data_IF_913989470288
#
_entry.id   IF_913989470288
#
_cell.length_a   1.000
_cell.length_b   1.000
_cell.length_c   1.000
_cell.angle_alpha   90.00
_cell.angle_beta   90.00
_cell.angle_gamma   90.00
#
_symmetry.space_group_name_H-M   'P 1'
#
loop_
_entity.id
_entity.type
_entity.pdbx_description
1 polymer ?
#
# COMPACT_ATOMS: atom_id res chain seq x y z
N UNK A 1 11.21 -14.12 -18.48
CA UNK A 1 11.58 -14.35 -17.92
C UNK A 1 10.96 -13.59 -16.31
N UNK A 2 10.54 -14.35 -14.94
CA UNK A 2 10.30 -13.75 -13.74
C UNK A 2 10.99 -12.61 -13.77
N UNK A 3 10.42 -11.64 -12.71
CA UNK A 3 11.41 -10.53 -12.59
C UNK A 3 12.21 -10.89 -11.19
N UNK A 4 13.45 -10.96 -10.70
CA UNK A 4 13.91 -10.88 -9.61
C UNK A 4 14.53 -9.82 -8.34
N UNK A 5 13.97 -8.94 -8.95
CA UNK A 5 13.89 -7.91 -8.02
C UNK A 5 12.96 -7.63 -6.69
N UNK A 6 13.07 -7.10 -5.63
CA UNK A 6 12.33 -7.12 -4.02
C UNK A 6 11.65 -5.99 -4.01
N UNK A 7 10.87 -6.03 -3.63
CA UNK A 7 9.96 -4.81 -3.22
C UNK A 7 9.86 -4.91 -1.98
N UNK A 8 10.35 -4.18 -0.49
CA UNK A 8 9.61 -4.05 0.77
C UNK A 8 8.33 -2.93 0.77
N UNK A 9 7.01 -3.80 1.37
CA UNK A 9 6.05 -3.59 1.33
C UNK A 9 6.16 -2.54 2.87
N UNK A 10 5.92 -1.55 2.55
CA UNK A 10 6.12 0.20 4.00
C UNK A 10 4.55 -0.14 4.32
N UNK A 11 4.18 -0.50 5.60
CA UNK A 11 2.67 -0.61 6.07
C UNK A 11 2.42 -0.37 7.56
N UNK A 12 2.44 1.01 7.57
CA UNK A 12 2.36 1.44 9.24
C UNK A 12 0.49 1.08 9.31
N UNK A 13 0.37 0.70 10.49
CA UNK A 13 -0.98 0.45 10.93
C UNK A 13 -1.29 0.45 12.37
N UNK A 14 -2.47 1.11 12.85
CA UNK A 14 -2.90 1.28 13.90
C UNK A 14 -4.52 0.56 14.53
N UNK A 15 -4.65 -0.23 15.24
CA UNK A 15 -5.76 -0.58 15.81
C UNK A 15 -6.60 -1.52 14.14
N UNK A 16 -5.80 -2.37 13.56
CA UNK A 16 -6.31 -2.84 12.29
C UNK A 16 -5.72 -4.23 12.06
N UNK A 17 -6.23 -5.03 13.09
CA UNK A 17 -5.11 -5.93 13.24
C UNK A 17 -5.84 -7.22 11.92
N UNK A 18 -7.37 -7.35 11.61
CA UNK A 18 -8.10 -8.10 10.64
C UNK A 18 -7.56 -7.67 9.81
N UNK A 19 -7.37 -6.69 8.86
CA UNK A 19 -6.87 -5.97 7.93
C UNK A 19 -5.83 -6.23 7.56
N UNK A 20 -4.77 -5.90 8.96
CA UNK A 20 -3.24 -6.53 8.14
C UNK A 20 -2.97 -7.66 7.94
N UNK A 21 -3.72 -8.31 8.76
CA UNK A 21 -3.82 -9.95 8.99
C UNK A 21 -4.11 -9.96 7.36
N UNK A 22 -5.26 -10.19 7.13
CA UNK A 22 -5.74 -10.16 5.55
C UNK A 22 -4.64 -9.40 4.24
N UNK A 23 -4.12 -8.33 4.59
CA UNK A 23 -3.06 -8.18 3.62
C UNK A 23 -2.16 -8.76 3.27
N UNK A 24 -1.52 -9.14 4.74
CA UNK A 24 -0.72 -10.30 4.95
C UNK A 24 -0.31 -11.45 4.07
N UNK A 25 -1.61 -12.03 4.42
CA UNK A 25 -1.87 -13.27 3.91
C UNK A 25 -1.94 -12.79 2.18
N UNK A 26 -2.64 -12.05 1.42
CA UNK A 26 -2.59 -11.97 0.78
C UNK A 26 -1.51 -11.76 -0.49
N UNK A 27 -0.55 -10.79 0.08
CA UNK A 27 0.84 -10.78 -0.26
C UNK A 27 1.60 -11.71 -0.48
N UNK A 28 1.42 -12.76 1.17
CA UNK A 28 2.20 -14.05 0.46
C UNK A 28 1.85 -15.27 0.09
N UNK A 29 0.13 -15.32 -0.12
CA UNK A 29 -0.57 -15.89 -1.22
C UNK A 29 0.09 -15.74 -2.76
N UNK A 30 -0.32 -14.32 -2.97
CA UNK A 30 -0.70 -13.86 -4.45
C UNK A 30 0.86 -13.58 -5.13
N UNK A 31 1.96 -13.10 -4.21
CA UNK A 31 3.42 -12.16 -4.81
C UNK A 31 4.45 -13.10 -4.31
N UNK A 32 4.48 -14.16 -3.25
CA UNK A 32 5.41 -14.99 -2.17
C UNK A 32 6.42 -14.56 -1.53
N UNK A 33 6.81 -15.23 -1.03
CA UNK A 33 7.82 -15.11 0.22
C UNK A 33 9.10 -13.98 -0.09
N UNK A 34 9.48 -14.10 -1.34
CA UNK A 34 10.47 -12.96 -1.49
C UNK A 34 10.49 -11.87 -1.01
N UNK A 35 9.14 -11.30 -1.22
CA UNK A 35 9.35 -9.48 -1.01
C UNK A 35 9.71 -9.15 0.70
N UNK A 36 9.96 -8.26 0.93
CA UNK A 36 10.02 -8.32 2.49
C UNK A 36 8.47 -7.22 2.46
N UNK A 37 8.29 -7.20 3.92
CA UNK A 37 7.13 -6.71 4.88
C UNK A 37 7.58 -5.48 6.02
N UNK A 38 7.76 -4.47 5.91
CA UNK A 38 8.01 -3.68 6.74
C UNK A 38 6.52 -3.25 7.37
N UNK A 39 6.90 -3.05 8.81
CA UNK A 39 5.34 -2.85 9.46
C UNK A 39 5.92 -2.19 11.02
N UNK A 40 5.05 -1.03 10.73
CA UNK A 40 5.10 -0.19 12.24
C UNK A 40 3.99 -0.31 12.39
N UNK A 41 3.52 -0.59 14.31
CA UNK A 41 2.50 -0.38 15.06
C UNK A 41 2.71 0.99 15.80
N UNK A 42 1.48 1.38 15.27
CA UNK A 42 1.23 3.19 16.23
C UNK A 42 0.66 3.18 17.27
N UNK A 43 1.30 2.22 18.22
CA UNK A 43 0.03 2.48 19.95
C UNK A 43 -0.86 1.59 19.82
N UNK A 44 -0.87 0.16 19.39
CA UNK A 44 -2.17 -0.15 19.25
C UNK A 44 -2.42 -1.01 20.30
N UNK A 45 -3.77 -1.46 20.47
CA UNK A 45 -4.45 -1.88 22.13
C UNK A 45 -5.39 -3.20 21.92
N UNK A 46 -5.39 -3.84 20.03
CA UNK A 46 -6.45 -4.11 19.40
C UNK A 46 -5.49 -6.12 19.28
N UNK A 47 -4.16 -6.07 19.55
CA UNK A 47 -3.37 -7.44 19.92
C UNK A 47 -2.58 -6.97 17.86
N UNK A 48 -2.60 -6.18 17.59
CA UNK A 48 -1.96 -5.73 16.69
C UNK A 48 -0.33 -6.13 16.72
N UNK A 49 0.17 -5.89 18.15
CA UNK A 49 1.64 -5.86 17.66
C UNK A 49 2.26 -6.80 18.31
N UNK A 50 1.09 -7.56 18.90
CA UNK A 50 1.33 -9.00 19.42
C UNK A 50 1.76 -10.23 18.22
N UNK A 51 0.49 -9.63 17.19
CA UNK A 51 0.67 -10.96 16.18
C UNK A 51 1.75 -10.17 15.11
N UNK A 52 2.33 -8.76 15.05
CA UNK A 52 3.45 -8.67 14.18
C UNK A 52 4.56 -9.48 14.92
N UNK A 53 4.65 -9.65 16.07
CA UNK A 53 6.15 -9.95 16.70
C UNK A 53 5.76 -11.58 16.15
N UNK A 54 4.90 -12.24 16.27
CA UNK A 54 4.55 -13.80 16.45
C UNK A 54 4.92 -14.15 14.92
N UNK A 55 4.59 -13.19 13.80
CA UNK A 55 4.92 -12.98 12.44
C UNK A 55 6.14 -12.90 12.44
N UNK A 56 7.08 -12.13 12.92
CA UNK A 56 8.47 -11.77 12.98
C UNK A 56 8.68 -13.26 13.00
N UNK A 57 8.77 -13.47 14.01
CA UNK A 57 9.52 -15.02 14.23
C UNK A 57 9.62 -16.24 13.22
N UNK A 58 8.02 -16.19 12.64
CA UNK A 58 7.98 -17.45 12.00
C UNK A 58 8.25 -16.33 10.24
N UNK A 59 8.41 -15.47 9.79
CA UNK A 59 8.48 -14.94 8.32
C UNK A 59 10.03 -14.00 8.36
N UNK A 60 10.85 -14.66 7.92
CA UNK A 60 12.22 -13.76 8.04
C UNK A 60 12.50 -12.52 7.13
N UNK A 61 11.10 -12.44 6.35
CA UNK A 61 11.29 -11.21 5.54
C UNK A 61 10.25 -10.62 5.76
N UNK A 62 9.42 -10.66 7.10
CA UNK A 62 8.93 -9.19 7.95
C UNK A 62 9.93 -8.62 8.90
N UNK A 63 9.73 -7.52 9.00
CA UNK A 63 10.56 -6.54 10.03
C UNK A 63 9.33 -5.65 10.57
N UNK A 64 9.57 -5.76 11.92
CA UNK A 64 8.88 -4.86 12.77
C UNK A 64 9.39 -3.54 13.37
N UNK A 65 8.02 -2.66 13.46
CA UNK A 65 8.85 -1.00 14.27
C UNK A 65 7.97 -0.90 14.98
N UNK A 66 7.36 -0.65 16.18
CA UNK A 66 6.95 0.20 17.18
C UNK A 66 7.15 1.11 17.78
N UNK A 67 5.62 2.22 17.95
CA UNK A 67 5.41 3.37 18.80
C UNK A 67 5.55 3.02 19.96
N UNK A 68 6.28 3.42 20.76
CA UNK A 68 5.63 3.07 22.43
C UNK A 68 4.64 3.98 22.93
N UNK A 69 4.02 4.67 22.30
CA UNK A 69 2.85 5.72 22.49
C UNK A 69 3.05 6.89 23.80
N UNK A 70 2.76 7.57 24.40
CA UNK A 70 1.23 7.47 23.87
C UNK A 70 0.64 8.32 22.89
N UNK A 71 1.76 8.81 22.28
CA UNK A 71 1.11 9.53 21.31
C UNK A 71 1.00 9.38 19.50
N UNK A 72 0.33 9.48 19.16
CA UNK A 72 0.20 8.76 17.97
C UNK A 72 1.44 9.36 17.02
N UNK A 73 2.24 8.88 16.23
CA UNK A 73 2.89 9.67 15.24
C UNK A 73 2.29 9.26 13.54
N UNK A 74 1.32 8.49 13.15
CA UNK A 74 0.61 8.52 12.05
C UNK A 74 1.14 7.79 10.63
N UNK A 75 0.68 8.27 9.66
CA UNK A 75 1.37 7.80 8.60
C UNK A 75 2.62 8.03 8.03
N UNK A 76 2.58 9.75 7.97
CA UNK A 76 3.70 10.70 7.88
C UNK A 76 4.95 10.31 8.09
N UNK A 77 5.34 9.91 9.47
CA UNK A 77 6.52 9.59 10.43
C UNK A 77 6.70 7.93 9.82
N UNK A 78 5.61 7.11 9.92
CA UNK A 78 5.36 6.12 9.95
C UNK A 78 6.11 5.17 8.68
N UNK A 79 5.97 6.04 7.52
CA UNK A 79 6.45 5.55 6.40
C UNK A 79 7.62 5.55 6.19
N UNK A 80 8.51 7.07 6.70
CA UNK A 80 9.68 7.24 6.57
C UNK A 80 10.65 6.23 6.95
N UNK A 81 9.82 6.34 8.69
CA UNK A 81 10.64 5.20 9.54
C UNK A 81 10.86 4.14 8.89
N UNK A 82 10.13 3.35 8.16
CA UNK A 82 10.02 2.36 7.52
C UNK A 82 10.54 2.18 6.35
N UNK A 83 10.82 3.13 5.63
CA UNK A 83 11.53 3.24 4.45
C UNK A 83 12.80 3.30 4.88
N UNK A 84 13.44 3.72 5.56
CA UNK A 84 14.68 3.66 6.34
C UNK A 84 15.20 2.47 6.92
N UNK A 85 14.11 1.61 7.81
CA UNK A 85 14.11 0.03 8.09
C UNK A 85 14.77 -0.95 6.57
N UNK A 86 13.41 -0.40 5.47
CA UNK A 86 13.51 -1.28 4.74
C UNK A 86 15.13 -2.27 3.80
N UNK A 87 14.87 -2.94 3.41
CA UNK A 87 16.79 -3.59 3.12
C UNK A 87 16.76 -4.04 1.19
N UNK A 88 15.49 -4.01 0.80
CA UNK A 88 15.65 -3.74 -0.34
C UNK A 88 15.67 -2.32 -1.33
N UNK A 89 16.16 -2.18 -2.37
CA UNK A 89 15.90 -0.98 -3.44
C UNK A 89 14.98 -0.38 -3.42
N UNK A 90 14.19 -1.08 -3.67
CA UNK A 90 12.64 -0.66 -3.91
C UNK A 90 11.69 -1.08 -2.90
N UNK A 91 10.80 0.09 -2.59
CA UNK A 91 9.71 0.70 -1.44
C UNK A 91 8.73 0.91 -2.24
N UNK A 92 7.52 0.18 -1.28
CA UNK A 92 6.07 0.15 -2.01
C UNK A 92 5.48 0.86 -0.46
N UNK A 93 4.86 2.06 -0.89
CA UNK A 93 3.84 2.59 0.23
C UNK A 93 2.72 1.62 -0.09
N UNK A 94 2.48 1.20 0.53
CA UNK A 94 1.05 0.07 0.87
C UNK A 94 0.06 -0.13 2.23
N UNK A 95 -1.04 0.39 2.42
CA UNK A 95 -2.15 0.62 3.33
C UNK A 95 -2.13 -0.86 3.48
N UNK A 96 -2.63 -1.15 4.92
CA UNK A 96 -3.02 -2.48 5.40
C UNK A 96 -4.12 -3.05 5.39
N UNK A 97 -5.17 -1.98 4.40
CA UNK A 97 -6.37 -2.77 4.62
C UNK A 97 -6.35 -3.03 2.96
N UNK A 98 -5.76 -3.29 2.01
CA UNK A 98 -5.52 -3.90 0.71
C UNK A 98 -5.14 -4.97 0.78
N UNK A 99 -5.70 -5.83 0.01
CA UNK A 99 -5.30 -7.35 -0.92
C UNK A 99 -4.47 -6.89 -2.14
N UNK A 100 -3.72 -7.72 -2.54
CA UNK A 100 -2.72 -7.63 -3.43
C UNK A 100 -3.17 -9.13 -4.71
N UNK A 101 -3.67 -8.78 -5.12
CA UNK A 101 -4.29 -9.34 -6.37
C UNK A 101 -3.24 -10.24 -6.94
N UNK A 102 -3.11 -11.95 -7.59
CA UNK A 102 -2.06 -12.33 -8.56
C UNK A 102 -1.42 -11.19 -9.23
N UNK A 103 -0.13 -11.29 -9.61
CA UNK A 103 1.21 -10.63 -10.60
C UNK A 103 1.37 -9.03 -10.55
N UNK A 104 0.22 -8.29 -9.36
CA UNK A 104 0.64 -6.96 -8.90
C UNK A 104 1.52 -6.44 -8.56
N UNK A 105 2.70 -7.05 -8.33
CA UNK A 105 4.07 -7.13 -8.68
C UNK A 105 4.95 -6.71 -9.92
N UNK A 106 4.79 -7.93 -10.57
CA UNK A 106 5.43 -8.12 -11.69
C UNK A 106 4.92 -7.10 -12.53
N UNK A 107 4.07 -6.60 -12.65
CA UNK A 107 3.15 -5.44 -13.50
C UNK A 107 3.77 -4.39 -13.01
N UNK A 108 3.77 -3.86 -11.58
CA UNK A 108 4.46 -2.50 -11.25
C UNK A 108 6.17 -2.51 -11.34
N UNK A 109 6.67 -3.89 -11.17
CA UNK A 109 7.80 -3.96 -11.62
C UNK A 109 8.20 -3.76 -12.99
N UNK A 110 7.43 -3.99 -13.70
CA UNK A 110 7.79 -3.74 -15.56
C UNK A 110 7.61 -2.65 -15.79
N UNK A 111 7.06 -1.54 -15.00
CA UNK A 111 7.54 -0.11 -15.66
C UNK A 111 8.43 0.74 -14.84
N UNK A 112 8.79 0.03 -13.36
CA UNK A 112 9.50 0.81 -12.58
C UNK A 112 11.13 0.75 -12.69
N UNK A 113 11.60 1.98 -12.99
CA UNK A 113 13.02 2.82 -13.51
C UNK A 113 13.16 3.72 -12.72
N UNK A 114 14.54 4.13 -12.38
CA UNK A 114 15.27 5.48 -11.93
C UNK A 114 14.56 6.53 -12.36
N UNK A 115 14.02 7.40 -11.61
CA UNK A 115 13.34 8.49 -11.50
C UNK A 115 12.05 8.36 -12.08
N UNK A 116 11.37 7.37 -11.94
CA UNK A 116 9.92 6.63 -12.07
C UNK A 116 9.25 6.11 -10.65
N UNK A 117 7.88 6.81 -10.33
CA UNK A 117 6.86 6.38 -9.46
C UNK A 117 5.95 5.28 -10.04
N UNK A 118 5.71 4.38 -9.99
CA UNK A 118 4.54 3.42 -10.42
C UNK A 118 3.91 3.30 -8.91
N UNK A 119 2.24 3.22 -9.71
CA UNK A 119 1.24 2.80 -9.04
C UNK A 119 0.49 1.87 -9.58
N UNK A 120 0.00 0.29 -8.34
CA UNK A 120 -0.97 -0.17 -9.23
C UNK A 120 -2.61 0.61 -9.10
N UNK A 121 -3.54 -0.37 -10.06
CA UNK A 121 -4.82 0.21 -9.78
C UNK A 121 -5.65 -0.58 -8.83
N UNK A 122 -6.31 0.48 -8.10
CA UNK A 122 -7.14 -0.15 -7.12
C UNK A 122 -8.46 -0.85 -7.29
N UNK A 123 -9.17 -1.67 -7.22
CA UNK A 123 -10.16 -2.14 -7.16
C UNK A 123 -10.88 -1.70 -5.35
N UNK A 124 -11.96 -1.21 -5.91
CA UNK A 124 -12.74 -0.49 -4.83
C UNK A 124 -14.43 -0.70 -4.56
N UNK A 125 -15.15 -1.09 -3.27
CA UNK A 125 -16.28 -0.89 -3.10
C UNK A 125 -16.70 0.16 -3.13
N UNK A 126 -18.36 1.00 -3.60
CA UNK A 126 -18.28 2.34 -4.19
C UNK A 126 -19.02 2.68 -2.89
N UNK A 127 -17.75 3.19 -1.80
CA UNK A 127 -18.26 4.20 -0.65
C UNK A 127 -17.44 5.48 -0.40
N UNK A 128 -16.70 5.87 -1.85
CA UNK A 128 -16.13 6.75 -2.03
C UNK A 128 -16.25 6.97 -3.87
N UNK A 129 -17.09 8.88 -4.26
CA UNK A 129 -16.45 8.81 -5.55
C UNK A 129 -15.95 8.30 -6.45
N UNK A 130 -15.91 7.68 -7.71
CA UNK A 130 -15.27 7.58 -8.87
C UNK A 130 -13.90 8.21 -9.39
N UNK A 131 -12.69 8.23 -9.53
CA UNK A 131 -11.42 8.35 -9.98
C UNK A 131 -10.93 7.74 -10.68
N UNK A 132 -10.00 8.18 -11.61
CA UNK A 132 -8.89 7.81 -12.74
C UNK A 132 -8.14 6.62 -12.24
N UNK A 133 -7.54 6.56 -10.73
CA UNK A 133 -6.88 5.51 -10.53
C UNK A 133 -7.35 4.39 -9.54
N UNK A 134 -8.89 3.87 -10.18
CA UNK A 134 -9.78 2.77 -9.38
C UNK A 134 -10.89 2.84 -10.26
N UNK A 135 -11.41 1.08 -10.18
CA UNK A 135 -12.15 0.86 -10.44
C UNK A 135 -13.54 0.41 -9.73
N UNK A 136 -14.65 0.45 -9.74
CA UNK A 136 -15.86 0.43 -8.57
C UNK A 136 -16.15 -0.29 -9.11
N UNK A 137 -16.25 -2.13 -7.81
CA UNK A 137 -16.48 -3.47 -7.75
C UNK A 137 -16.50 -3.15 -6.81
N UNK A 138 -18.27 -4.03 -6.33
CA UNK A 138 -17.96 -4.64 -4.69
C UNK A 138 -17.74 -6.07 -4.73
N UNK A 139 -16.65 -6.09 -4.11
CA UNK A 139 -16.29 -7.79 -3.37
C UNK A 139 -16.49 -8.35 -1.85
N UNK A 140 -16.97 -7.09 -1.24
CA UNK A 140 -16.80 -7.28 0.82
C UNK A 140 -16.37 -6.11 0.85
N UNK A 141 -17.25 -5.02 1.92
CA UNK A 141 -16.73 -3.91 2.37
C UNK A 141 -15.94 -4.65 4.24
N UNK A 142 -15.60 -5.80 4.41
CA UNK A 142 -14.95 -6.25 5.31
C UNK A 142 -14.31 -7.47 5.24
N UNK A 143 -12.96 -7.46 5.51
CA UNK A 143 -12.20 -9.11 5.43
C UNK A 143 -13.05 -10.50 5.03
N UNK A 144 -13.92 -10.63 6.19
CA UNK A 144 -14.93 -11.38 6.66
C UNK A 144 -16.11 -11.44 5.45
N UNK A 145 -16.71 -10.54 4.55
CA UNK A 145 -17.26 -10.53 3.84
C UNK A 145 -16.76 -10.47 2.32
N UNK A 146 -15.21 -10.87 2.15
CA UNK A 146 -14.32 -10.67 1.04
C UNK A 146 -14.58 -11.70 0.07
N UNK A 147 -14.99 -11.82 -1.05
CA UNK A 147 -15.85 -12.77 -1.62
C UNK A 147 -14.46 -12.82 -2.98
N UNK A 148 -13.11 -13.31 -2.46
CA UNK A 148 -11.79 -13.35 -3.43
C UNK A 148 -11.88 -14.24 -4.27
N UNK A 149 -12.64 -15.31 -4.89
CA UNK A 149 -13.02 -16.11 -5.76
C UNK A 149 -13.89 -14.91 -6.96
N UNK A 150 -14.53 -14.35 -6.60
CA UNK A 150 -15.50 -13.38 -7.65
C UNK A 150 -14.45 -12.39 -8.14
N UNK A 151 -13.54 -11.86 -7.21
CA UNK A 151 -12.43 -10.88 -7.59
C UNK A 151 -11.60 -11.70 -8.55
N UNK A 152 -11.32 -12.50 -8.05
CA UNK A 152 -10.29 -13.26 -8.98
C UNK A 152 -10.88 -14.04 -10.63
N UNK A 153 -11.82 -14.19 -10.62
CA UNK A 153 -13.14 -14.52 -11.84
C UNK A 153 -13.27 -13.24 -12.71
N UNK A 154 -13.40 -11.99 -11.79
CA UNK A 154 -13.62 -10.99 -12.73
C UNK A 154 -12.35 -10.11 -13.24
N UNK A 155 -11.49 -10.59 -12.82
CA UNK A 155 -9.88 -10.22 -13.07
C UNK A 155 -9.73 -10.72 -14.18
N UNK A 156 -9.72 -12.32 -14.44
CA UNK A 156 -9.51 -13.20 -15.39
C UNK A 156 -10.89 -12.90 -16.87
N UNK A 157 -11.89 -11.83 -16.43
CA UNK A 157 -12.76 -11.81 -17.45
C UNK A 157 -12.36 -10.95 -18.40
N UNK A 158 -12.89 -10.35 -19.35
CA UNK A 158 -12.89 -9.50 -20.33
C UNK A 158 -12.24 -7.84 -19.81
N UNK A 159 -12.56 -7.20 -18.53
CA UNK A 159 -12.38 -6.05 -17.92
C UNK A 159 -10.77 -5.79 -18.23
N UNK A 160 -10.22 -6.83 -17.45
CA UNK A 160 -8.73 -6.30 -17.57
C UNK A 160 -8.25 -6.94 -18.30
N UNK A 161 -7.95 -7.62 -19.34
CA UNK A 161 -7.13 -8.37 -20.27
C UNK A 161 -7.31 -7.16 -21.06
N UNK A 162 -8.17 -7.13 -21.42
CA UNK A 162 -8.85 -6.23 -23.08
C UNK A 162 -8.57 -4.64 -22.56
N UNK A 163 -8.72 -4.03 -21.39
CA UNK A 163 -8.12 -3.07 -21.42
C UNK A 163 -6.90 -2.51 -20.09
N UNK A 164 -6.25 -3.56 -19.76
CA UNK A 164 -4.95 -2.95 -18.55
C UNK A 164 -4.10 -3.79 -19.49
N UNK A 165 -3.57 -4.79 -20.61
CA UNK A 165 -2.59 -5.46 -21.45
C UNK A 165 -1.94 -3.99 -21.80
N UNK A 166 -0.77 -3.48 -21.19
CA UNK A 166 -0.03 -2.38 -22.02
C UNK A 166 -0.55 -0.96 -21.91
N UNK A 167 -1.85 -0.72 -21.27
CA UNK A 167 -2.29 0.30 -20.63
C UNK A 167 -1.35 1.19 -19.82
N UNK A 168 -1.01 2.18 -19.29
CA UNK A 168 -0.46 2.99 -18.73
C UNK A 168 -1.39 4.34 -18.93
N UNK A 169 -1.51 5.22 -17.57
CA UNK A 169 -2.48 6.54 -17.51
C UNK A 169 -0.84 7.29 -16.51
N UNK A 170 -1.23 8.58 -16.34
CA UNK A 170 0.12 9.26 -15.64
C UNK A 170 -0.79 9.45 -14.32
N UNK A 171 -0.11 9.25 -13.42
CA UNK A 171 -1.01 9.47 -11.89
C UNK A 171 0.01 8.92 -10.91
N UNK A 172 0.12 9.08 -9.34
CA UNK A 172 0.36 8.24 -8.34
C UNK A 172 -0.88 8.27 -7.35
N UNK A 173 -0.72 6.71 -7.12
CA UNK A 173 -1.99 6.50 -5.84
C UNK A 173 -1.29 5.54 -5.61
N UNK A 174 -1.53 5.54 -3.62
CA UNK A 174 -1.28 3.93 -3.01
C UNK A 174 -2.22 2.84 -4.00
N UNK A 175 -1.47 1.49 -3.56
CA UNK A 175 -0.10 1.48 -3.49
C UNK A 175 0.65 2.29 -4.53
N UNK A 176 1.75 2.58 -4.54
CA UNK A 176 3.04 2.58 -5.15
C UNK A 176 4.44 2.75 -5.17
N UNK A 177 5.09 2.24 -5.79
CA UNK A 177 6.35 1.94 -5.89
C UNK A 177 7.42 2.81 -6.37
N UNK A 178 8.87 3.15 -5.53
CA UNK A 178 9.77 3.85 -6.12
C UNK A 178 11.01 3.22 -6.10
N UNK A 179 12.27 3.60 -6.31
CA UNK A 179 13.58 3.78 -5.80
C UNK A 179 13.53 3.90 -4.44
N UNK A 180 14.15 3.31 -3.21
CA UNK A 180 14.28 4.11 -2.12
C UNK A 180 15.44 4.90 -2.26
N UNK A 181 16.05 4.79 -2.81
CA UNK A 181 17.64 5.92 -2.96
C UNK A 181 16.65 7.39 -3.27
N UNK A 182 15.52 6.96 -4.21
CA UNK A 182 14.72 8.50 -4.88
C UNK A 182 13.49 8.77 -3.85
N UNK A 183 13.05 8.00 -3.54
CA UNK A 183 12.33 8.47 -2.22
C UNK A 183 13.20 9.58 -1.04
N UNK A 184 14.04 8.98 -0.28
CA UNK A 184 14.98 9.52 0.13
C UNK A 184 15.85 11.36 -0.52
N UNK A 185 15.78 11.16 -1.50
CA UNK A 185 16.42 12.44 -2.47
C UNK A 185 15.78 13.00 -2.21
N UNK A 186 14.28 12.94 -2.32
CA UNK A 186 13.28 13.94 -2.50
C UNK A 186 12.90 14.48 -0.72
N UNK A 187 13.73 13.40 0.24
CA UNK A 187 13.43 13.96 1.73
C UNK A 187 12.60 13.35 2.65
N UNK A 188 11.92 12.34 1.48
CA UNK A 188 10.35 11.93 2.20
C UNK A 188 8.83 12.71 2.20
N UNK A 189 8.68 11.94 3.24
CA UNK A 189 7.32 12.75 3.95
C UNK A 189 7.37 14.01 4.63
N UNK A 190 6.58 15.13 4.42
CA UNK A 190 7.00 16.21 4.90
C UNK A 190 6.05 16.15 6.85
N UNK A 191 6.92 15.87 7.99
CA UNK A 191 6.26 15.64 8.80
C UNK A 191 4.95 16.82 9.78
N UNK A 192 5.52 18.01 8.54
CA UNK A 192 4.38 18.86 9.53
C UNK A 192 3.05 18.01 8.99
N UNK A 193 2.42 17.48 7.98
CA UNK A 193 1.25 16.96 7.43
C UNK A 193 1.52 15.44 8.49
N UNK A 194 1.96 15.40 9.52
CA UNK A 194 1.56 14.36 10.77
C UNK A 194 0.85 15.26 11.30
N UNK A 195 -0.18 13.72 12.14
CA UNK A 195 -0.76 12.32 11.77
C UNK A 195 -0.16 11.74 10.58
N UNK A 196 -1.48 12.47 9.88
CA UNK A 196 -2.29 12.19 8.42
C UNK A 196 -3.28 13.10 7.71
N UNK A 197 -3.30 12.94 6.11
CA UNK A 197 -3.53 14.01 5.37
C UNK A 197 -2.95 14.87 5.17
N UNK A 198 -2.99 15.24 3.47
CA UNK A 198 -2.23 16.17 2.83
C UNK A 198 -0.67 15.73 2.62
N UNK A 199 -0.54 14.42 3.18
CA UNK A 199 0.97 14.03 3.20
C UNK A 199 1.29 13.87 1.52
N UNK A 200 0.29 12.86 0.80
CA UNK A 200 0.39 11.88 -0.42
C UNK A 200 0.33 13.04 -1.29
N UNK A 201 -0.41 14.21 -1.24
CA UNK A 201 -0.86 15.27 -1.79
C UNK A 201 0.84 16.16 -2.41
N UNK A 202 1.24 16.65 -0.93
CA UNK A 202 2.42 17.06 -0.65
C UNK A 202 3.64 16.39 -1.54
N UNK A 203 3.62 15.20 -1.00
CA UNK A 203 4.64 14.09 -2.02
C UNK A 203 5.03 14.09 -3.83
N UNK A 204 3.66 13.52 -4.02
CA UNK A 204 3.15 13.49 -4.98
C UNK A 204 3.58 14.77 -6.14
N UNK A 205 3.23 15.90 -6.03
CA UNK A 205 3.52 17.41 -5.81
C UNK A 205 5.41 17.76 -6.04
N UNK A 206 6.22 16.97 -4.98
CA UNK A 206 7.37 17.04 -5.00
C UNK A 206 8.06 16.41 -6.26
N UNK A 207 7.66 15.24 -6.02
CA UNK A 207 7.64 14.23 -7.46
C UNK A 207 7.75 14.99 -8.90
N UNK A 208 6.91 15.34 -8.70
CA UNK A 208 6.40 16.27 -10.22
C UNK A 208 7.33 17.27 -10.52
N UNK A 209 7.32 18.24 -9.30
CA UNK A 209 8.10 19.06 -9.31
C UNK A 209 9.93 19.03 -9.50
N UNK A 210 10.25 17.86 -9.19
CA UNK A 210 11.80 17.07 -9.21
C UNK A 210 11.76 16.71 -10.50
N UNK A 211 10.75 16.49 -11.45
CA UNK A 211 10.96 15.62 -12.79
C UNK A 211 11.26 14.23 -12.80
N UNK A 212 10.06 13.69 -11.72
CA UNK A 212 9.53 12.21 -11.72
C UNK A 212 8.51 11.80 -12.68
N UNK A 213 8.81 11.11 -13.23
CA UNK A 213 7.66 10.23 -14.43
C UNK A 213 6.66 9.54 -13.50
N UNK A 214 5.24 9.96 -13.88
CA UNK A 214 4.74 9.10 -12.66
C UNK A 214 3.38 8.28 -13.81
N UNK A 215 3.62 6.74 -13.06
CA UNK A 215 2.99 5.43 -13.97
C UNK A 215 2.00 4.97 -13.19
N UNK A 216 0.62 4.94 -13.65
CA UNK A 216 -0.13 3.96 -13.23
C UNK A 216 0.11 2.67 -14.22
N UNK A 217 -0.06 1.48 -14.01
CA UNK A 217 -0.15 0.47 -14.45
C UNK A 217 -1.82 -0.35 -14.40
N UNK A 218 -2.45 -0.57 -15.41
CA UNK A 218 -3.45 -0.95 -15.40
C UNK A 218 -3.47 -2.82 -15.83
N UNK A 219 -2.30 -3.32 -15.27
CA UNK A 219 -2.44 -4.53 -15.43
C UNK A 219 -1.55 -5.37 -13.92
N UNK A 220 -1.79 -4.24 -12.76
CA UNK A 220 -1.39 -4.92 -11.41
C UNK A 220 -2.35 -4.37 -10.70
N UNK A 221 -3.44 -4.90 -9.77
CA UNK A 221 -4.58 -4.75 -8.97
C UNK A 221 -4.13 -5.04 -7.71
N UNK A 222 -4.93 -4.01 -6.69
CA UNK A 222 -5.35 -4.53 -5.41
C UNK A 222 -6.71 -4.22 -4.92
N UNK A 223 -6.94 -4.81 -4.58
CA UNK A 223 -8.70 -4.82 -3.70
C UNK A 223 -8.11 -3.92 -2.14
N UNK A 224 -8.90 -2.29 -2.35
CA UNK A 224 -8.97 -1.62 -1.44
C UNK A 224 -10.09 -1.85 -0.59
N UNK A 225 -10.23 -2.28 0.58
CA UNK A 225 -11.83 -1.92 1.85
C UNK A 225 -11.00 -0.47 2.19
N UNK A 226 -11.39 0.76 1.06
CA UNK A 226 -12.12 2.34 1.69
C UNK A 226 -12.55 2.29 2.39
N UNK A 227 -12.41 3.57 3.29
CA UNK A 227 -12.98 4.06 4.63
C UNK A 227 -13.43 2.71 5.68
N UNK A 228 -12.48 2.35 5.57
CA UNK A 228 -12.50 0.96 6.73
C UNK A 228 -10.90 1.77 7.73
N UNK A 229 -10.67 0.68 8.60
CA UNK A 229 -9.43 1.16 9.28
C UNK A 229 -9.91 2.31 10.56
N UNK A 230 -8.63 2.64 11.48
CA UNK A 230 -9.18 2.89 13.00
C UNK A 230 -9.15 4.55 12.87
N UNK A 231 -8.97 5.25 11.57
CA UNK A 231 -9.44 6.66 11.59
C UNK A 231 -10.64 6.93 11.51
N UNK A 232 -11.57 5.86 11.14
CA UNK A 232 -13.24 6.12 11.09
C UNK A 232 -13.68 5.67 12.71
N UNK A 233 -12.81 4.75 13.24
CA UNK A 233 -13.98 4.60 14.67
C UNK A 233 -13.28 5.32 15.82
N UNK A 234 -12.29 5.70 15.89
CA UNK A 234 -11.58 6.89 16.97
C UNK A 234 -12.08 8.22 16.73
N UNK A 235 -12.71 8.74 16.03
CA UNK A 235 -13.01 9.58 15.46
C UNK A 235 -11.71 10.95 15.37
N UNK A 236 -10.93 10.08 14.82
CA UNK A 236 -8.97 10.48 14.34
C UNK A 236 -9.71 11.21 13.32
N UNK A 237 -9.32 12.34 12.81
CA UNK A 237 -9.06 12.82 11.55
C UNK A 237 -10.77 13.17 10.61
N UNK A 238 -11.60 14.03 11.41
CA UNK A 238 -12.59 14.34 10.38
C UNK A 238 -11.27 15.84 9.85
N UNK A 239 -10.63 15.73 8.64
CA UNK A 239 -10.16 16.86 8.05
C UNK A 239 -11.07 18.08 8.60
N UNK A 240 -10.24 19.26 9.83
CA UNK A 240 -10.79 20.50 9.81
C UNK A 240 -10.75 20.99 8.13
N UNK A 241 -12.30 21.51 7.99
CA UNK A 241 -12.11 21.81 6.58
C UNK A 241 -11.68 22.97 6.66
#
# INVERSE_FOLDING_TARGET
MSDDRVISFIQPSRNNLKYLKWSYNSIRKNLGYRHEICWADDFSDDGTWEWMQEIAEKDKNVRIHRNDGPERLGHTILYDTLVKMATSDIVMIYHADMYACPGMDEAVLRYLERGKVVSATRIEPPLHPDGPEKVLVDFGIEPEEFEEQKLLEWLESDMEISKGIGKTTEGIFAPWAIYKDDFLAIGGHDPLYAPQSKEDSDIFNRFILAGYETIQTWQGFVYHMTCRGSRFKDGAMRNPA
#
